data_IF_815119686510
#
_entry.id   IF_815119686510
#
_cell.length_a   1.000
_cell.length_b   1.000
_cell.length_c   1.000
_cell.angle_alpha   90.00
_cell.angle_beta   90.00
_cell.angle_gamma   90.00
#
_symmetry.space_group_name_H-M   'P 1'
#
loop_
_entity.id
_entity.type
_entity.pdbx_description
1 polymer ?
#
# COMPACT_ATOMS: atom_id res chain seq x y z
N UNK A 1 -3.76 -16.91 -17.75
CA UNK A 1 -4.63 -15.59 -17.71
C UNK A 1 -4.09 -15.12 -16.64
N UNK A 2 -4.52 -13.48 -17.55
CA UNK A 2 -3.35 -12.52 -16.52
C UNK A 2 -4.69 -11.55 -15.67
N UNK A 3 -4.00 -11.66 -14.61
CA UNK A 3 -4.53 -10.48 -13.92
C UNK A 3 -3.47 -9.55 -13.85
N UNK A 4 -4.40 -8.65 -14.48
CA UNK A 4 -3.53 -7.28 -15.00
C UNK A 4 -2.74 -6.40 -14.16
N UNK A 5 -2.95 -5.89 -12.57
CA UNK A 5 -2.32 -5.59 -12.23
C UNK A 5 -2.95 -4.76 -10.20
N UNK A 6 -2.02 -4.70 -9.88
CA UNK A 6 -2.58 -4.51 -8.38
C UNK A 6 -1.70 -2.88 -8.01
N UNK A 7 -2.66 -2.06 -7.81
CA UNK A 7 -1.75 -0.34 -7.57
C UNK A 7 -1.64 -0.08 -5.88
N UNK A 8 -0.79 0.15 -5.60
CA UNK A 8 -0.34 0.48 -4.14
C UNK A 8 -0.10 2.04 -3.83
N UNK A 9 -1.24 2.30 -3.49
CA UNK A 9 -1.02 4.19 -2.68
C UNK A 9 -1.03 4.54 -1.39
N UNK A 10 -0.75 4.72 -1.06
CA UNK A 10 -1.26 5.48 0.44
C UNK A 10 -1.75 6.44 0.91
N UNK A 11 -1.26 7.62 1.44
CA UNK A 11 -2.13 8.83 1.79
C UNK A 11 -2.60 9.60 0.97
N UNK A 12 -3.81 10.35 1.11
CA UNK A 12 -3.98 11.86 0.20
C UNK A 12 -4.26 12.87 1.50
N UNK A 13 -2.92 13.67 0.83
CA UNK A 13 -3.02 15.04 1.98
C UNK A 13 -3.06 16.31 1.25
N UNK A 14 -3.15 17.74 2.14
CA UNK A 14 -3.67 18.48 1.70
C UNK A 14 -2.04 19.27 1.20
N UNK A 15 -1.59 20.29 0.16
CA UNK A 15 -0.77 20.56 0.09
C UNK A 15 0.38 21.14 1.41
N UNK A 16 1.60 20.99 1.64
CA UNK A 16 2.30 21.42 2.85
C UNK A 16 1.52 21.08 4.00
N UNK A 17 0.57 19.62 3.80
CA UNK A 17 0.30 19.57 5.44
C UNK A 17 0.55 17.50 5.17
N UNK A 18 1.73 16.93 4.65
CA UNK A 18 2.07 15.85 4.53
C UNK A 18 2.16 15.04 6.06
N UNK A 19 2.03 15.76 7.11
CA UNK A 19 2.26 15.11 8.27
C UNK A 19 0.68 15.03 9.07
N UNK A 20 -0.56 15.56 8.02
CA UNK A 20 -1.55 15.43 8.73
C UNK A 20 -2.34 14.04 8.18
N UNK A 21 -2.23 12.96 7.90
CA UNK A 21 -2.88 11.69 7.47
C UNK A 21 -1.27 10.73 7.66
N UNK A 22 -1.62 9.49 8.19
CA UNK A 22 -0.84 8.57 8.58
C UNK A 22 0.75 8.90 8.97
N UNK A 23 1.66 7.56 8.57
CA UNK A 23 2.80 8.54 9.25
C UNK A 23 3.56 9.71 8.53
N UNK A 24 4.74 9.82 9.42
CA UNK A 24 5.49 11.34 9.26
C UNK A 24 6.31 11.45 8.53
N UNK A 25 6.99 11.97 8.23
CA UNK A 25 8.20 12.37 7.67
C UNK A 25 8.29 12.41 5.86
N UNK A 26 9.77 12.88 5.51
CA UNK A 26 10.39 12.58 3.88
C UNK A 26 9.68 11.09 3.42
N UNK A 27 10.07 10.04 4.00
CA UNK A 27 10.10 8.97 3.46
C UNK A 27 8.72 8.82 2.53
N UNK A 28 7.81 8.82 4.35
CA UNK A 28 6.35 8.86 4.02
C UNK A 28 5.59 10.04 3.02
N UNK A 29 6.22 11.04 3.17
CA UNK A 29 5.78 11.91 2.07
C UNK A 29 5.89 11.58 0.87
N UNK A 30 6.72 10.68 0.30
CA UNK A 30 7.06 10.27 -1.25
C UNK A 30 5.84 10.08 -1.55
N UNK A 31 4.69 9.13 -0.59
CA UNK A 31 4.05 8.21 -1.10
C UNK A 31 2.73 8.69 -0.95
N UNK A 32 2.70 9.94 -0.10
CA UNK A 32 1.10 10.57 0.18
C UNK A 32 1.16 11.46 -1.78
N UNK A 33 -0.37 11.50 -2.01
CA UNK A 33 -0.54 12.64 -3.34
C UNK A 33 -1.51 13.56 -2.55
N UNK A 34 -1.28 14.28 -3.68
CA UNK A 34 -2.62 15.56 -3.12
C UNK A 34 -3.78 15.28 -3.35
N UNK A 35 -5.31 16.43 -2.80
CA UNK A 35 -6.64 15.24 -3.26
C UNK A 35 -6.40 15.73 -4.66
N UNK A 36 -6.31 16.66 -5.93
CA UNK A 36 -6.06 16.95 -7.10
C UNK A 36 -5.01 15.51 -7.73
N UNK A 37 -3.95 15.02 -7.11
CA UNK A 37 -2.85 14.65 -8.01
C UNK A 37 -4.09 13.02 -7.98
N UNK A 38 -4.55 12.86 -6.76
CA UNK A 38 -5.54 11.28 -6.17
C UNK A 38 -6.60 11.76 -7.49
N UNK A 39 -7.60 12.42 -7.75
CA UNK A 39 -8.61 12.75 -8.68
C UNK A 39 -7.90 12.42 -10.01
N UNK A 40 -6.78 13.31 -10.21
CA UNK A 40 -6.61 13.36 -11.64
C UNK A 40 -6.31 11.38 -12.10
N UNK A 41 -5.73 11.24 -10.50
CA UNK A 41 -5.25 9.47 -11.19
C UNK A 41 -6.35 8.75 -11.28
N UNK A 42 -7.39 8.71 -10.46
CA UNK A 42 -8.48 8.42 -10.63
C UNK A 42 -9.12 8.55 -11.79
N UNK A 43 -8.96 9.59 -12.27
CA UNK A 43 -10.05 9.70 -13.74
C UNK A 43 -9.14 9.06 -14.67
N UNK A 44 -7.73 9.20 -14.57
CA UNK A 44 -7.14 8.85 -15.72
C UNK A 44 -6.70 7.23 -15.97
N UNK A 45 -7.22 6.16 -14.66
CA UNK A 45 -7.44 5.27 -14.90
C UNK A 45 -8.58 4.73 -15.06
N UNK A 46 -10.03 5.74 -14.81
CA UNK A 46 -11.09 5.14 -15.01
C UNK A 46 -11.23 5.49 -17.01
N UNK A 47 -10.62 5.84 -17.43
CA UNK A 47 -10.37 6.00 -18.87
C UNK A 47 -9.76 4.57 -19.61
N UNK A 48 -9.25 3.68 -18.80
CA UNK A 48 -8.28 2.27 -19.07
C UNK A 48 -9.13 1.27 -18.43
N UNK A 49 -9.93 1.41 -18.12
CA UNK A 49 -10.65 0.35 -16.94
C UNK A 49 -12.15 0.01 -17.26
N UNK A 50 -12.61 -1.00 -17.71
CA UNK A 50 -14.00 -1.36 -18.15
C UNK A 50 -14.90 -2.01 -16.78
N UNK A 51 -13.88 -2.27 -16.02
CA UNK A 51 -14.70 -2.93 -14.35
C UNK A 51 -14.10 -1.89 -13.30
N UNK A 52 -14.78 -1.93 -11.90
CA UNK A 52 -14.40 -1.52 -11.12
C UNK A 52 -13.32 -2.26 -10.47
N UNK A 53 -12.06 -2.39 -9.57
CA UNK A 53 -11.08 -3.02 -8.91
C UNK A 53 -12.19 -4.27 -8.08
N UNK A 54 -11.29 -5.28 -8.31
CA UNK A 54 -11.91 -6.66 -7.19
C UNK A 54 -11.88 -6.42 -5.79
N UNK A 55 -12.50 -6.92 -4.94
CA UNK A 55 -12.55 -6.84 -3.63
C UNK A 55 -13.07 -8.23 -3.06
N UNK A 56 -12.54 -9.10 -4.19
CA UNK A 56 -12.91 -10.60 -3.38
C UNK A 56 -11.23 -11.03 -2.51
N UNK A 57 -11.58 -11.65 -1.69
CA UNK A 57 -10.39 -11.70 -0.47
C UNK A 57 -10.21 -13.35 -0.10
N UNK A 58 -10.79 -14.30 -1.23
CA UNK A 58 -10.07 -15.47 -1.36
C UNK A 58 -9.18 -15.58 -2.17
N UNK A 59 -8.02 -16.10 -1.79
CA UNK A 59 -6.94 -16.78 -3.06
C UNK A 59 -7.37 -17.33 -4.26
N UNK A 60 -8.58 -18.19 -4.25
CA UNK A 60 -9.30 -18.73 -5.52
C UNK A 60 -9.93 -17.58 -6.00
N UNK A 61 -10.79 -16.46 -5.54
CA UNK A 61 -11.26 -15.11 -6.56
C UNK A 61 -10.43 -14.67 -6.97
N UNK A 62 -9.19 -14.45 -6.26
CA UNK A 62 -7.94 -13.93 -7.13
C UNK A 62 -7.23 -14.11 -8.36
N UNK A 63 -7.10 -15.84 -8.69
CA UNK A 63 -6.77 -16.96 -9.14
C UNK A 63 -7.29 -16.42 -10.22
N UNK A 64 -8.78 -16.81 -10.11
CA UNK A 64 -9.72 -17.34 -11.02
C UNK A 64 -10.41 -15.68 -11.64
N UNK A 65 -9.56 -14.46 -11.40
CA UNK A 65 -10.35 -13.32 -12.09
C UNK A 65 -10.07 -13.22 -13.34
N UNK A 66 -11.25 -12.57 -13.81
CA UNK A 66 -11.20 -12.02 -15.50
C UNK A 66 -9.81 -11.47 -15.77
N UNK A 67 -9.84 -11.74 -16.80
CA UNK A 67 -8.77 -11.16 -17.61
C UNK A 67 -9.04 -9.48 -18.12
N UNK A 68 -8.16 -8.71 -17.15
CA UNK A 68 -8.50 -7.59 -17.09
C UNK A 68 -8.81 -7.02 -15.72
N UNK A 69 -9.12 -7.69 -15.06
CA UNK A 69 -8.90 -7.60 -13.29
C UNK A 69 -7.97 -7.37 -12.73
N UNK A 70 -8.49 -5.93 -11.61
CA UNK A 70 -7.02 -4.73 -11.04
C UNK A 70 -7.39 -4.60 -9.71
N UNK A 71 -6.66 -4.60 -9.15
CA UNK A 71 -6.94 -4.22 -7.60
C UNK A 71 -6.34 -2.36 -6.93
N UNK A 72 -6.83 -1.93 -6.60
CA UNK A 72 -6.51 -1.16 -5.68
C UNK A 72 -6.21 -1.02 -4.03
N UNK A 73 -5.30 -0.74 -3.67
CA UNK A 73 -5.09 -0.85 -2.25
C UNK A 73 -3.83 0.51 -1.97
N UNK A 74 -4.31 0.34 -0.56
CA UNK A 74 -3.82 1.87 0.28
C UNK A 74 -3.53 0.95 1.41
N UNK A 75 -1.85 1.15 1.58
CA UNK A 75 -1.15 0.90 3.08
C UNK A 75 -1.04 2.12 4.44
N UNK A 76 -0.65 1.84 5.39
CA UNK A 76 -0.37 2.40 6.59
C UNK A 76 -2.11 2.50 7.67
N UNK A 77 -3.14 2.96 6.90
CA UNK A 77 -4.25 3.44 7.72
C UNK A 77 -4.65 5.11 8.54
N UNK A 78 -3.64 5.84 7.44
CA UNK A 78 -4.05 6.45 7.43
C UNK A 78 -5.81 7.76 7.65
N UNK A 79 -5.89 8.81 8.32
CA UNK A 79 -6.80 9.40 8.41
C UNK A 79 -7.75 9.20 6.98
N UNK A 80 -6.77 9.80 6.21
CA UNK A 80 -7.40 10.23 4.69
C UNK A 80 -7.77 8.98 4.18
N UNK A 81 -7.69 7.72 4.27
CA UNK A 81 -8.64 6.56 3.70
C UNK A 81 -10.18 6.95 4.21
N UNK A 82 -10.09 7.50 4.86
CA UNK A 82 -11.86 7.49 5.70
C UNK A 82 -12.33 9.06 5.08
N UNK A 83 -11.29 10.14 5.46
CA UNK A 83 -12.10 11.32 4.68
C UNK A 83 -12.53 11.73 3.07
N UNK A 84 -11.12 11.35 2.69
CA UNK A 84 -10.91 11.83 1.29
C UNK A 84 -10.50 10.33 0.04
N UNK A 85 -10.47 9.32 0.32
CA UNK A 85 -9.80 7.82 -0.70
C UNK A 85 -11.18 7.57 -0.86
N UNK A 86 -11.70 6.73 0.17
CA UNK A 86 -12.89 6.05 0.14
C UNK A 86 -14.36 6.66 -0.70
N UNK A 87 -14.48 7.81 -0.18
CA UNK A 87 -15.28 8.95 -1.25
C UNK A 87 -15.36 9.37 -2.36
N UNK A 88 -14.13 9.66 -3.10
CA UNK A 88 -13.34 9.43 -4.14
C UNK A 88 -13.31 8.53 -4.97
N UNK A 89 -13.07 6.84 -4.41
CA UNK A 89 -13.77 5.85 -4.86
C UNK A 89 -15.42 5.22 -5.25
N UNK A 90 -15.97 5.65 -4.48
CA UNK A 90 -17.20 5.60 -4.05
C UNK A 90 -18.06 6.26 -5.36
N UNK A 91 -17.92 7.34 -5.53
CA UNK A 91 -18.32 8.51 -6.16
C UNK A 91 -18.10 7.59 -7.46
N UNK A 92 -17.21 6.52 -7.67
CA UNK A 92 -17.28 5.74 -9.49
C UNK A 92 -17.47 4.94 -9.14
N UNK A 93 -18.35 4.18 -8.02
CA UNK A 93 -18.83 3.18 -7.60
C UNK A 93 -17.69 1.80 -7.61
N UNK A 94 -16.26 2.12 -7.45
CA UNK A 94 -15.47 1.46 -6.74
C UNK A 94 -15.00 1.79 -5.38
N UNK A 95 -14.35 0.16 -4.87
CA UNK A 95 -14.30 -0.17 -3.77
C UNK A 95 -12.79 -0.32 -3.23
N UNK A 96 -11.72 0.27 -2.27
CA UNK A 96 -10.07 -0.29 -2.34
C UNK A 96 -10.04 -1.00 -0.99
N UNK A 97 -8.60 -1.65 -1.13
CA UNK A 97 -8.29 -2.88 -0.16
C UNK A 97 -7.13 -1.67 1.10
N UNK A 98 -7.85 -1.20 2.05
CA UNK A 98 -6.80 -0.42 3.28
C UNK A 98 -6.42 -1.53 3.98
N UNK A 99 -5.07 -1.67 3.96
CA UNK A 99 -3.98 -2.13 4.81
C UNK A 99 -3.77 -1.49 6.52
N UNK A 100 -3.72 -1.66 7.36
CA UNK A 100 -3.79 -1.20 8.64
C UNK A 100 -2.66 -1.18 9.39
N UNK A 101 -2.09 -0.42 9.92
CA UNK A 101 -1.06 -0.42 11.29
C UNK A 101 -1.68 -0.36 12.59
N UNK A 102 -2.08 -1.39 13.05
CA UNK A 102 -2.81 -1.58 14.08
C UNK A 102 -2.42 -0.67 15.34
N UNK A 103 -1.45 -1.06 16.21
CA UNK A 103 -0.38 -0.01 16.92
C UNK A 103 -0.88 1.75 17.18
N UNK A 104 -1.07 2.00 15.29
CA UNK A 104 -1.27 3.86 14.56
C UNK A 104 -3.11 4.02 14.81
N UNK A 105 -3.77 2.84 15.06
CA UNK A 105 -5.67 2.90 15.51
C UNK A 105 -5.78 3.91 16.82
N UNK A 106 -6.41 4.88 16.66
CA UNK A 106 -6.81 5.89 17.14
C UNK A 106 -5.63 7.22 17.82
N UNK A 107 -4.78 6.57 17.03
CA UNK A 107 -3.90 8.01 16.94
C UNK A 107 -4.19 9.45 16.64
N UNK A 108 -3.77 10.24 16.44
CA UNK A 108 -3.96 11.18 15.31
C UNK A 108 -2.84 10.93 14.27
N UNK A 109 -3.59 11.06 12.84
CA UNK A 109 -3.55 11.03 11.66
C UNK A 109 -3.61 10.04 10.99
N UNK A 110 -4.23 8.96 12.24
CA UNK A 110 -4.90 7.85 11.52
C UNK A 110 -5.93 7.54 11.65
N UNK A 111 -6.79 6.26 11.52
CA UNK A 111 -7.97 6.32 11.16
C UNK A 111 -8.60 5.81 12.90
N UNK A 112 -9.76 5.67 13.47
CA UNK A 112 -10.35 5.41 14.26
C UNK A 112 -10.96 3.89 14.11
N UNK A 113 -10.67 3.48 15.40
CA UNK A 113 -12.10 2.14 15.38
C UNK A 113 -13.15 2.08 14.58
N UNK A 114 -14.16 3.44 14.98
CA UNK A 114 -15.05 3.82 14.62
C UNK A 114 -14.94 4.00 12.92
N UNK A 115 -14.29 4.80 12.36
CA UNK A 115 -13.81 4.72 10.79
C UNK A 115 -13.47 3.53 10.38
N UNK A 116 -12.71 2.62 10.47
CA UNK A 116 -12.28 1.45 10.39
C UNK A 116 -13.89 0.49 9.66
N UNK A 117 -14.67 0.33 10.88
CA UNK A 117 -15.72 -0.17 10.55
C UNK A 117 -16.53 0.60 9.66
N UNK A 118 -16.69 1.83 9.72
CA UNK A 118 -17.36 2.37 8.42
C UNK A 118 -16.80 2.03 7.14
N UNK A 119 -15.54 2.35 7.02
CA UNK A 119 -15.03 1.56 5.62
C UNK A 119 -15.30 0.13 5.04
N UNK A 120 -15.31 -0.82 6.30
CA UNK A 120 -15.78 -1.99 6.06
C UNK A 120 -17.41 -2.18 5.67
N UNK A 121 -18.01 -1.63 6.11
CA UNK A 121 -19.61 -1.52 6.36
C UNK A 121 -20.00 -1.15 4.86
N UNK A 122 -19.19 -0.03 4.24
CA UNK A 122 -19.35 0.72 2.80
C UNK A 122 -18.69 0.10 2.03
N UNK A 123 -18.29 -1.24 2.38
CA UNK A 123 -17.99 -2.36 1.10
C UNK A 123 -16.23 -2.45 0.92
N UNK A 124 -15.54 -1.72 1.52
CA UNK A 124 -14.12 -1.50 1.81
C UNK A 124 -13.65 -2.77 2.14
N UNK A 125 -12.16 -3.15 1.49
CA UNK A 125 -11.65 -4.37 2.36
C UNK A 125 -10.43 -3.55 3.13
N UNK A 126 -10.61 -4.25 4.45
CA UNK A 126 -9.74 -4.40 5.56
C UNK A 126 -8.68 -5.35 6.01
N UNK A 127 -7.40 -5.25 5.79
CA UNK A 127 -6.38 -6.09 5.77
C UNK A 127 -5.51 -5.49 6.81
N UNK A 128 -4.69 -6.25 7.40
CA UNK A 128 -3.47 -6.05 8.21
C UNK A 128 -2.25 -5.71 7.44
N UNK A 129 -1.98 -4.29 8.09
CA UNK A 129 -0.52 -3.77 7.81
C UNK A 129 0.84 -4.21 8.94
N UNK A 130 0.01 -5.23 9.67
CA UNK A 130 1.06 -5.88 10.93
C UNK A 130 0.37 -4.64 12.06
N UNK A 131 1.31 -5.14 13.36
CA UNK A 131 1.27 -3.98 14.49
C UNK A 131 1.80 -2.72 14.46
N UNK A 132 3.02 -3.22 14.58
CA UNK A 132 3.77 -1.88 14.92
C UNK A 132 4.53 -1.10 13.67
N UNK A 133 4.18 -1.63 12.69
CA UNK A 133 4.75 -1.33 11.54
C UNK A 133 6.51 -1.28 11.54
N UNK A 134 6.75 -2.51 12.23
CA UNK A 134 8.52 -2.56 12.09
C UNK A 134 9.64 -1.99 11.04
N UNK A 135 10.50 -1.09 10.97
CA UNK A 135 10.99 -0.63 9.90
C UNK A 135 11.57 -1.40 8.95
N UNK A 136 11.73 -2.68 9.46
CA UNK A 136 12.60 -3.96 8.43
C UNK A 136 11.43 -5.35 8.86
N UNK A 137 10.55 -5.52 8.49
CA UNK A 137 9.71 -6.56 9.03
C UNK A 137 10.62 -7.98 8.86
N UNK A 138 11.26 -7.87 7.69
CA UNK A 138 11.89 -8.98 7.34
C UNK A 138 13.29 -9.19 8.07
N UNK A 139 13.78 -8.38 9.09
CA UNK A 139 15.10 -8.51 10.24
C UNK A 139 14.02 -8.93 11.72
N UNK A 140 12.56 -9.28 11.78
CA UNK A 140 12.30 -9.67 12.48
C UNK A 140 12.30 -11.30 13.24
N UNK A 141 12.21 -11.74 14.10
CA UNK A 141 12.16 -13.22 14.49
C UNK A 141 11.16 -13.92 14.10
N UNK A 142 11.06 -15.22 13.97
CA UNK A 142 9.85 -15.49 13.82
C UNK A 142 8.93 -15.40 14.55
N UNK A 143 8.73 -15.64 15.90
CA UNK A 143 8.21 -15.31 17.05
C UNK A 143 7.67 -13.60 16.97
N UNK A 144 8.21 -12.82 16.98
CA UNK A 144 7.59 -11.33 16.40
C UNK A 144 7.20 -11.02 15.24
N UNK A 145 7.24 -12.00 14.33
CA UNK A 145 6.66 -12.05 12.87
C UNK A 145 5.06 -12.89 13.10
N UNK A 146 4.99 -13.68 13.86
CA UNK A 146 3.75 -14.37 14.68
C UNK A 146 3.18 -13.13 14.98
N UNK A 147 3.30 -12.65 16.51
CA UNK A 147 2.94 -11.36 17.53
C UNK A 147 2.62 -10.45 16.15
N UNK A 148 3.43 -10.16 15.17
CA UNK A 148 2.89 -8.95 14.13
C UNK A 148 1.67 -9.29 13.76
N UNK A 149 1.37 -10.24 13.24
CA UNK A 149 0.46 -10.80 12.26
C UNK A 149 -1.07 -11.32 13.34
N UNK A 150 -1.08 -12.02 14.42
CA UNK A 150 -1.42 -12.77 14.70
C UNK A 150 -2.46 -11.65 15.63
N UNK A 151 -1.88 -10.97 16.52
CA UNK A 151 -2.27 -9.27 16.67
C UNK A 151 -3.50 -8.83 16.19
N UNK A 152 -2.49 -7.94 15.36
CA UNK A 152 -2.99 -6.98 14.01
C UNK A 152 -4.45 -7.84 13.77
N UNK A 153 -4.60 -8.88 13.19
CA UNK A 153 -5.73 -9.96 12.70
C UNK A 153 -6.59 -9.90 13.52
N UNK A 154 -5.98 -9.91 14.71
CA UNK A 154 -7.24 -10.12 16.12
C UNK A 154 -7.76 -8.90 16.64
N UNK A 155 -7.22 -7.69 16.24
CA UNK A 155 -7.78 -6.66 16.18
C UNK A 155 -8.48 -6.09 15.71
N UNK A 156 -8.08 -6.33 14.34
CA UNK A 156 -8.86 -5.95 12.80
C UNK A 156 -10.37 -6.47 13.33
N UNK A 157 -10.22 -8.25 13.36
CA UNK A 157 -11.59 -8.81 13.26
C UNK A 157 -12.50 -8.18 14.75
N UNK A 158 -11.88 -7.93 15.50
CA UNK A 158 -13.08 -7.54 16.68
C UNK A 158 -13.66 -5.72 16.05
N UNK A 159 -12.79 -5.19 15.39
CA UNK A 159 -13.43 -3.46 14.79
C UNK A 159 -14.55 -4.21 13.81
N UNK A 160 -14.33 -5.42 12.67
CA UNK A 160 -14.81 -4.91 11.79
C UNK A 160 -16.21 -6.39 11.79
N UNK A 161 -16.23 -7.52 13.10
CA UNK A 161 -16.64 -8.62 13.42
C UNK A 161 -16.70 -9.72 12.21
N UNK A 162 -15.58 -9.60 11.73
CA UNK A 162 -15.03 -10.89 10.87
C UNK A 162 -13.54 -11.21 10.79
N UNK A 163 -13.36 -12.51 10.71
CA UNK A 163 -11.96 -12.67 10.31
C UNK A 163 -11.35 -11.64 9.26
N UNK A 164 -9.98 -10.98 9.75
CA UNK A 164 -9.11 -10.71 8.60
C UNK A 164 -8.60 -12.22 8.15
N UNK A 165 -8.20 -12.12 6.73
CA UNK A 165 -7.07 -13.20 6.26
C UNK A 165 -6.47 -12.45 5.13
N UNK A 166 -6.50 -11.50 5.13
CA UNK A 166 -5.33 -10.63 4.16
C UNK A 166 -4.39 -9.51 4.73
N UNK A 167 -3.25 -9.34 4.10
CA UNK A 167 -2.01 -8.63 4.70
C UNK A 167 -1.75 -8.18 3.24
N UNK A 168 -0.73 -6.86 3.59
CA UNK A 168 0.47 -6.39 3.34
C UNK A 168 1.71 -6.17 3.97
N UNK A 169 2.97 -6.16 3.49
CA UNK A 169 4.06 -5.92 4.26
C UNK A 169 4.80 -4.80 4.61
N UNK A 170 4.80 -4.05 5.41
CA UNK A 170 5.41 -2.56 5.71
C UNK A 170 6.93 -2.68 5.26
N UNK A 171 6.54 -1.57 4.59
CA UNK A 171 7.92 -0.94 4.21
C UNK A 171 8.41 -1.71 2.72
N UNK A 172 7.81 -2.40 2.44
CA UNK A 172 8.24 -3.34 1.43
C UNK A 172 9.17 -4.54 1.45
N UNK A 173 9.49 -4.71 3.14
CA UNK A 173 10.45 -5.65 3.36
C UNK A 173 10.36 -7.09 3.26
N UNK A 174 9.72 -7.57 2.10
CA UNK A 174 9.39 -9.26 2.35
C UNK A 174 10.27 -10.21 1.75
N UNK A 175 10.59 -11.04 2.91
CA UNK A 175 10.91 -11.99 2.41
C UNK A 175 10.17 -13.67 2.23
N UNK A 176 10.88 -14.50 2.32
CA UNK A 176 10.12 -15.84 2.38
C UNK A 176 9.60 -16.30 3.86
N UNK A 177 10.49 -15.62 4.98
CA UNK A 177 10.10 -16.16 6.12
C UNK A 177 8.78 -15.39 6.88
N UNK A 178 9.10 -13.92 6.22
CA UNK A 178 7.34 -12.88 6.42
C UNK A 178 6.17 -14.00 6.04
N UNK A 179 6.35 -14.52 4.67
CA UNK A 179 5.69 -15.24 4.42
C UNK A 179 4.82 -16.34 4.70
N UNK A 180 5.83 -17.14 5.15
CA UNK A 180 5.53 -18.35 6.20
C UNK A 180 4.80 -17.95 7.65
N UNK A 181 5.26 -16.89 8.35
CA UNK A 181 4.68 -16.36 9.22
C UNK A 181 3.27 -15.64 9.11
N UNK A 182 3.46 -15.43 8.01
CA UNK A 182 1.86 -14.67 7.81
C UNK A 182 0.95 -16.10 7.27
N UNK A 183 1.32 -17.05 6.59
CA UNK A 183 0.44 -18.11 6.65
C UNK A 183 -0.02 -18.82 7.52
N UNK A 184 1.05 -18.69 8.71
CA UNK A 184 1.10 -19.51 9.47
C UNK A 184 0.13 -18.84 11.10
N UNK A 185 -0.19 -17.59 11.02
CA UNK A 185 -0.83 -16.91 11.47
C UNK A 185 -2.10 -17.02 10.76
N UNK A 186 -3.02 -17.64 9.73
CA UNK A 186 -3.90 -18.06 8.97
C UNK A 186 -3.90 -16.57 8.22
N UNK A 187 -3.12 -15.46 7.56
CA UNK A 187 -3.11 -15.15 6.28
C UNK A 187 -3.01 -15.56 5.40
N UNK A 188 -4.10 -15.75 3.91
CA UNK A 188 -4.40 -16.51 2.93
C UNK A 188 -3.76 -15.69 1.61
N UNK A 189 -4.43 -14.33 1.79
CA UNK A 189 -3.30 -13.50 1.09
C UNK A 189 -2.50 -12.13 1.45
N UNK A 190 -1.00 -12.41 1.18
CA UNK A 190 -0.02 -11.03 1.44
C UNK A 190 0.29 -10.23 -0.08
N UNK A 191 0.02 -9.00 0.53
CA UNK A 191 0.83 -8.21 -0.69
C UNK A 191 1.74 -7.99 0.12
N UNK A 192 2.86 -7.60 -1.48
CA UNK A 192 3.87 -7.46 -0.91
C UNK A 192 4.14 -6.24 -2.63
N UNK A 193 5.56 -5.56 -2.14
CA UNK A 193 5.84 -4.50 -3.15
C UNK A 193 6.67 -4.38 -4.29
N UNK A 194 6.49 -6.00 -4.33
CA UNK A 194 7.50 -6.28 -5.91
C UNK A 194 6.50 -5.72 -7.17
N UNK A 195 6.78 -5.29 -8.19
CA UNK A 195 6.23 -4.75 -8.87
C UNK A 195 5.29 -6.19 -10.32
N UNK A 196 4.79 -7.02 -9.86
CA UNK A 196 5.01 -7.97 -10.85
C UNK A 196 3.07 -8.79 -11.01
N UNK A 197 2.95 -9.03 -12.05
CA UNK A 197 1.45 -9.84 -12.07
C UNK A 197 1.28 -11.08 -11.88
N UNK A 198 2.59 -11.90 -11.37
CA UNK A 198 2.56 -13.26 -11.13
C UNK A 198 2.17 -13.49 -9.87
N UNK A 199 1.03 -14.65 -9.45
CA UNK A 199 0.96 -14.93 -8.19
C UNK A 199 1.58 -16.34 -8.20
N UNK A 200 2.08 -16.20 -6.66
CA UNK A 200 2.74 -17.98 -5.61
C UNK A 200 2.23 -17.86 -5.00
N UNK A 201 2.60 -18.86 -4.38
CA UNK A 201 1.82 -19.47 -2.95
C UNK A 201 3.24 -19.22 -2.18
N UNK A 202 3.28 -19.55 -1.05
CA UNK A 202 3.97 -19.65 0.22
C UNK A 202 3.16 -20.00 1.65
N UNK A 203 3.20 -21.67 1.33
CA UNK A 203 2.87 -22.39 2.58
C UNK A 203 0.91 -22.74 2.62
N UNK A 204 0.24 -21.96 1.15
CA UNK A 204 -1.18 -22.04 1.28
C UNK A 204 -1.34 -20.43 0.96
N UNK A 205 -0.68 -19.17 1.47
CA UNK A 205 -0.90 -18.48 1.63
C UNK A 205 -0.51 -17.70 0.25
N UNK A 206 -1.09 -16.74 -0.87
CA UNK A 206 -1.29 -16.38 -2.13
C UNK A 206 -0.48 -14.71 -2.10
N UNK A 207 0.56 -14.58 -2.54
CA UNK A 207 1.44 -13.81 -2.63
C UNK A 207 1.19 -13.01 -3.87
N UNK A 208 1.17 -11.50 -3.60
CA UNK A 208 0.10 -10.91 -4.91
C UNK A 208 1.33 -9.52 -4.66
N UNK A 209 1.94 -9.37 -5.67
CA UNK A 209 2.76 -8.28 -6.39
C UNK A 209 2.41 -6.93 -6.65
N UNK A 210 2.73 -5.69 -5.92
CA UNK A 210 1.73 -4.55 -6.48
C UNK A 210 3.14 -2.88 -7.04
N UNK A 211 2.18 -2.53 -7.90
CA UNK A 211 2.72 -1.23 -8.46
C UNK A 211 2.78 0.37 -7.67
N UNK A 212 4.01 0.49 -7.22
CA UNK A 212 3.97 1.74 -6.35
C UNK A 212 3.73 2.42 -7.17
N UNK A 213 2.61 3.60 -6.71
CA UNK A 213 2.29 4.72 -6.90
C UNK A 213 2.95 6.16 -6.16
N UNK A 214 3.48 7.29 -6.44
CA UNK A 214 3.89 7.75 -5.63
C UNK A 214 4.06 9.66 -6.44
N UNK A 215 4.07 10.25 -5.57
CA UNK A 215 3.63 11.97 -5.68
C UNK A 215 4.56 12.34 -6.66
N UNK A 216 3.83 13.11 -7.58
CA UNK A 216 4.12 13.97 -9.02
C UNK A 216 4.87 12.56 -10.39
N UNK A 217 3.87 11.72 -9.56
CA UNK A 217 3.87 10.57 -10.94
C UNK A 217 2.99 10.94 -11.79
N UNK A 218 2.85 11.22 -12.88
CA UNK A 218 2.52 11.29 -13.92
C UNK A 218 0.78 10.89 -14.04
N UNK A 219 -0.28 11.41 -14.23
CA UNK A 219 -1.65 10.12 -13.92
C UNK A 219 -1.49 9.15 -15.32
N UNK A 220 -1.00 9.33 -16.36
CA UNK A 220 -1.03 9.09 -17.43
C UNK A 220 -0.49 7.58 -17.16
N UNK A 221 0.67 8.13 -16.32
CA UNK A 221 1.97 6.82 -15.95
C UNK A 221 1.16 5.80 -14.98
N UNK A 222 0.31 5.91 -13.78
CA UNK A 222 -0.62 5.55 -13.22
C UNK A 222 -1.80 4.76 -14.08
N UNK A 223 -2.50 5.53 -14.62
CA UNK A 223 -3.21 4.89 -15.55
C UNK A 223 -2.45 3.52 -16.69
N UNK A 224 -1.54 4.15 -16.91
CA UNK A 224 -0.72 2.84 -17.79
C UNK A 224 -0.19 1.54 -16.61
N UNK A 225 -0.17 1.70 -15.68
CA UNK A 225 0.24 0.40 -14.58
C UNK A 225 -1.02 -0.60 -14.67
N UNK A 226 -2.01 -0.30 -15.18
CA UNK A 226 -3.37 -0.90 -15.20
C UNK A 226 -3.21 -1.47 -16.91
N UNK A 227 -2.88 -0.81 -17.71
CA UNK A 227 -3.24 -0.86 -19.13
C UNK A 227 -2.04 -1.66 -20.05
N UNK A 228 -0.96 -1.26 -19.48
CA UNK A 228 0.38 -1.14 -20.45
C UNK A 228 1.14 -2.31 -19.56
N UNK A 229 0.93 -3.38 -20.54
CA UNK A 229 2.59 -4.45 -20.32
C UNK A 229 3.81 -3.85 -19.84
N UNK A 230 4.13 -3.08 -20.96
CA UNK A 230 5.65 -2.22 -21.12
C UNK A 230 5.67 -1.19 -19.93
N UNK A 231 4.76 -0.44 -19.96
CA UNK A 231 4.96 0.16 -18.68
C UNK A 231 4.81 -0.76 -17.12
N UNK A 232 4.53 -2.02 -16.74
CA UNK A 232 4.54 -2.31 -15.91
C UNK A 232 5.88 -3.07 -15.69
N UNK A 233 6.42 -3.71 -17.03
CA UNK A 233 8.19 -4.19 -17.05
C UNK A 233 8.83 -3.26 -17.13
N UNK A 234 8.46 -1.82 -17.46
CA UNK A 234 9.54 -0.47 -16.74
C UNK A 234 9.56 -0.57 -15.30
N UNK A 235 8.60 -0.42 -14.84
CA UNK A 235 8.96 -0.64 -13.48
C UNK A 235 9.25 -1.54 -12.79
N UNK A 236 9.32 -2.50 -13.03
CA UNK A 236 10.16 -4.12 -12.68
C UNK A 236 11.10 -4.22 -13.14
N UNK A 237 11.61 -3.80 -13.89
CA UNK A 237 13.04 -3.56 -14.01
C UNK A 237 13.55 -2.11 -13.55
N UNK A 238 13.19 -1.57 -13.10
CA UNK A 238 13.73 -0.14 -12.42
C UNK A 238 13.62 -0.75 -10.90
N UNK A 239 12.57 -1.81 -10.33
CA UNK A 239 12.76 -2.02 -9.37
C UNK A 239 13.92 -2.89 -8.61
N UNK A 240 14.08 -4.03 -10.34
CA UNK A 240 15.11 -5.45 -9.75
C UNK A 240 16.52 -4.44 -9.98
N UNK A 241 16.92 -3.24 -10.69
CA UNK A 241 18.04 -2.30 -10.82
C UNK A 241 18.53 -2.11 -9.63
N UNK A 242 17.15 -1.31 -9.06
CA UNK A 242 17.62 -1.29 -7.53
C UNK A 242 17.32 -1.91 -6.33
N UNK A 243 17.20 -3.11 -6.55
CA UNK A 243 17.22 -4.01 -5.40
C UNK A 243 18.79 -4.75 -5.75
N UNK A 244 19.52 -5.21 -7.26
CA UNK A 244 20.98 -5.13 -7.27
C UNK A 244 21.78 -3.94 -6.63
N UNK A 245 21.70 -2.75 -6.77
CA UNK A 245 22.33 -1.82 -6.30
C UNK A 245 22.64 -1.62 -4.80
N UNK A 246 21.17 -1.80 -4.38
CA UNK A 246 21.23 -1.98 -3.09
C UNK A 246 22.33 -3.10 -1.91
N UNK A 247 21.99 -3.96 -2.93
CA UNK A 247 23.20 -5.37 -2.57
C UNK A 247 24.48 -5.00 -2.43
N UNK A 248 25.10 -4.08 -3.84
CA UNK A 248 26.21 -4.18 -4.64
C UNK A 248 26.93 -2.86 -2.87
N UNK A 249 26.27 -1.76 -3.35
CA UNK A 249 26.29 -0.36 -2.64
C UNK A 249 26.17 -0.54 -1.11
N UNK A 250 26.00 -1.55 -0.76
CA UNK A 250 25.16 -1.59 1.08
C UNK A 250 25.26 -0.57 1.87
N UNK A 251 25.84 -0.01 3.08
CA UNK A 251 25.45 0.71 4.06
C UNK A 251 25.45 2.25 2.77
N UNK A 252 26.63 2.67 1.96
CA UNK A 252 26.52 3.92 1.23
C UNK A 252 25.55 4.40 0.52
N UNK A 253 24.86 3.08 0.17
CA UNK A 253 23.79 3.63 -0.43
C UNK A 253 22.47 4.12 0.46
N UNK A 254 22.25 3.72 1.38
CA UNK A 254 21.23 4.38 2.28
C UNK A 254 21.68 5.67 3.14
N UNK A 255 22.77 5.70 3.25
CA UNK A 255 23.62 6.92 3.42
C UNK A 255 23.13 8.12 2.36
N UNK A 256 23.50 8.23 0.89
CA UNK A 256 23.29 8.88 0.08
C UNK A 256 21.46 9.02 -0.45
N UNK A 257 21.09 7.73 0.03
CA UNK A 257 19.55 8.56 -0.29
C UNK A 257 18.48 8.84 0.58
N UNK A 258 19.53 8.65 1.81
CA UNK A 258 18.93 9.25 3.23
C UNK A 258 19.20 11.47 2.64
N UNK A 259 20.44 11.39 2.14
CA UNK A 259 21.12 12.74 2.32
C UNK A 259 20.05 13.93 1.28
N UNK A 260 19.77 12.97 0.37
CA UNK A 260 19.30 13.49 -0.87
C UNK A 260 17.47 13.44 -0.69
N UNK A 261 16.78 12.34 0.02
CA UNK A 261 15.67 12.98 0.35
C UNK A 261 15.41 14.01 1.92
N UNK A 262 16.66 14.21 2.54
CA UNK A 262 16.21 15.30 3.69
C UNK A 262 16.61 16.94 2.74
N UNK A 263 17.85 16.92 1.59
CA UNK A 263 18.15 18.07 0.81
C UNK A 263 16.86 18.30 0.17
N UNK A 264 15.81 17.24 -0.86
CA UNK A 264 14.45 17.73 -1.14
C UNK A 264 13.64 17.73 -0.51
N UNK A 265 13.34 17.15 0.77
CA UNK A 265 12.54 18.02 1.67
C UNK A 265 12.93 19.39 2.82
N UNK A 266 13.67 19.83 2.65
CA UNK A 266 14.76 21.17 3.68
C UNK A 266 14.56 22.04 2.38
N UNK A 267 14.41 21.82 1.24
CA UNK A 267 14.43 23.18 -0.12
C UNK A 267 12.68 23.18 -0.47
N UNK A 268 11.97 22.12 0.11
CA UNK A 268 10.64 22.39 -0.09
C UNK A 268 9.84 23.34 1.27
N UNK A 269 10.79 22.66 2.60
CA UNK A 269 10.25 23.70 3.52
C UNK A 269 10.48 25.10 3.88
N UNK A 270 11.81 25.65 3.36
CA UNK A 270 12.00 26.66 2.96
C UNK A 270 11.38 27.77 1.65
N UNK A 271 10.78 27.22 0.91
CA UNK A 271 10.16 27.63 -0.65
C UNK A 271 8.80 28.28 0.09
N UNK A 272 8.03 27.72 1.31
CA UNK A 272 7.17 27.62 1.83
C UNK A 272 6.89 28.41 2.75
N UNK A 273 7.74 29.02 3.44
CA UNK A 273 7.93 30.45 4.63
C UNK A 273 6.97 31.34 3.88
N UNK A 274 5.77 31.48 4.61
CA UNK A 274 5.40 33.24 4.45
C UNK A 274 6.20 34.49 4.46
N UNK A 275 6.66 34.66 3.24
CA UNK A 275 7.50 36.08 4.02
C UNK A 275 6.63 37.09 4.42
N UNK A 276 7.47 37.00 5.55
CA UNK A 276 7.03 38.24 6.93
C UNK A 276 6.86 39.66 6.55
#
# INVERSE_FOLDING_TARGET
>A
MLFRSTLLYHDVTPTNADDSSGFAGPEAARYKLTPEEFVRHLNAVATKVIRPPLVTTSPEGLRRAASGSWLMTFDDGGVSASTDIAEQLERRGWRGWFFIATDSIDTPSFCTRAQLRELHERGHVIGSHSCSHPERISSCSREQLLDEWQRSRAVLAEIIGQPVMTASVPGGFYSREVARAAAASGIEVLFNSEPTTSLFNVDGCLIVGRYNVYRGMPASDAASLVSSPLRRWRQSAFWNAKKVAKTIAGPAYKGLRQRLLHRAYSIKAVATKPAR
#
